data_IF_027015045745
#
_entry.id   IF_027015045745
#
_cell.length_a   1.000
_cell.length_b   1.000
_cell.length_c   1.000
_cell.angle_alpha   90.00
_cell.angle_beta   90.00
_cell.angle_gamma   90.00
#
_symmetry.space_group_name_H-M   'P 1'
#
loop_
_entity.id
_entity.type
_entity.pdbx_description
1 polymer ?
#
# COMPACT_ATOMS: atom_id res chain seq x y z
N UNK A 1 41.42 -20.60 44.86
CA UNK A 1 40.42 -18.90 43.73
C UNK A 1 39.55 -18.65 45.33
N UNK A 2 39.80 -17.27 45.61
CA UNK A 2 39.05 -16.85 46.99
C UNK A 2 37.42 -16.56 46.52
N UNK A 3 36.44 -17.27 47.39
CA UNK A 3 34.86 -17.41 47.12
C UNK A 3 34.47 -15.88 46.75
N UNK A 4 34.99 -14.68 47.52
CA UNK A 4 34.58 -13.44 46.92
C UNK A 4 34.74 -13.14 45.80
N UNK A 5 35.82 -13.63 45.28
CA UNK A 5 35.74 -13.38 42.99
C UNK A 5 34.87 -14.07 42.47
N UNK A 6 34.46 -15.31 43.10
CA UNK A 6 33.55 -15.82 42.16
C UNK A 6 32.11 -15.67 41.69
N UNK A 7 31.98 -14.62 43.09
CA UNK A 7 30.53 -13.87 43.47
C UNK A 7 30.76 -12.57 42.58
N UNK A 8 32.26 -11.94 42.71
CA UNK A 8 31.67 -10.87 41.64
C UNK A 8 32.05 -10.92 40.20
N UNK A 9 32.51 -12.15 39.66
CA UNK A 9 32.65 -12.69 38.02
C UNK A 9 30.34 -12.88 38.10
N UNK A 10 30.26 -13.24 39.24
CA UNK A 10 28.64 -13.80 38.57
C UNK A 10 27.92 -12.84 38.74
N UNK A 11 28.28 -11.45 39.74
CA UNK A 11 27.47 -10.25 39.56
C UNK A 11 27.67 -9.13 38.10
N UNK A 12 29.07 -9.51 37.93
CA UNK A 12 28.99 -8.66 36.07
C UNK A 12 28.73 -9.45 35.17
N UNK A 13 28.67 -11.07 35.54
CA UNK A 13 28.10 -11.39 34.04
C UNK A 13 26.44 -11.04 34.14
N UNK A 14 25.84 -11.15 35.31
CA UNK A 14 24.86 -10.97 35.41
C UNK A 14 24.13 -9.38 35.01
N UNK A 15 25.02 -8.32 35.24
CA UNK A 15 24.77 -7.00 35.10
C UNK A 15 24.61 -6.59 32.96
N UNK A 16 25.70 -7.77 33.03
CA UNK A 16 26.25 -7.77 31.21
C UNK A 16 25.27 -8.24 30.51
N UNK A 17 24.21 -9.48 31.29
CA UNK A 17 23.21 -9.91 30.40
C UNK A 17 22.35 -9.26 30.65
N UNK A 18 21.59 -8.58 31.67
CA UNK A 18 20.56 -7.62 31.73
C UNK A 18 20.91 -6.13 30.89
N UNK A 19 22.25 -5.56 30.70
CA UNK A 19 22.13 -4.75 29.95
C UNK A 19 21.95 -5.38 28.03
N UNK A 20 22.21 -6.40 27.92
CA UNK A 20 22.04 -7.03 26.78
C UNK A 20 20.52 -7.27 26.65
N UNK A 21 20.09 -7.80 27.64
CA UNK A 21 18.38 -7.75 27.67
C UNK A 21 17.51 -6.31 27.20
N UNK A 22 18.45 -4.96 27.66
CA UNK A 22 17.30 -4.23 27.96
C UNK A 22 18.12 -3.59 26.35
N UNK A 23 18.73 -3.82 25.57
CA UNK A 23 19.07 -3.75 23.88
C UNK A 23 18.90 -4.09 23.14
N UNK A 24 18.24 -5.68 23.73
CA UNK A 24 17.32 -6.59 22.72
C UNK A 24 16.08 -5.99 22.92
N UNK A 25 15.69 -6.41 24.09
CA UNK A 25 14.13 -6.29 24.24
C UNK A 25 13.36 -4.34 25.13
N UNK A 26 14.45 -3.58 25.22
CA UNK A 26 14.01 -2.44 25.55
C UNK A 26 13.26 -1.63 24.21
N UNK A 27 12.52 -0.48 24.62
CA UNK A 27 11.69 0.14 23.80
C UNK A 27 12.32 0.99 22.79
N UNK A 28 13.63 0.86 22.94
CA UNK A 28 14.40 1.57 21.26
C UNK A 28 15.43 0.23 20.97
N UNK A 29 15.03 -1.26 21.30
CA UNK A 29 15.44 -2.39 20.97
C UNK A 29 15.33 -2.23 18.94
N UNK A 30 16.30 -3.92 19.60
CA UNK A 30 16.17 -4.25 17.99
C UNK A 30 15.01 -4.97 17.13
N UNK A 31 14.15 -4.92 17.82
CA UNK A 31 12.99 -5.05 17.49
C UNK A 31 11.93 -4.15 17.33
N UNK A 32 12.00 -2.77 17.75
CA UNK A 32 11.39 -1.34 16.90
C UNK A 32 12.16 -1.04 15.90
N UNK A 33 13.07 -1.38 15.90
CA UNK A 33 13.82 -0.78 14.53
C UNK A 33 13.50 -1.85 13.59
N UNK A 34 13.33 -2.93 13.70
CA UNK A 34 12.30 -4.11 12.50
C UNK A 34 10.93 -3.20 12.04
N UNK A 35 10.36 -3.43 13.07
CA UNK A 35 8.95 -2.93 13.42
C UNK A 35 9.07 -1.63 12.48
N UNK A 36 9.77 -0.92 12.90
CA UNK A 36 9.56 0.91 12.24
C UNK A 36 10.10 0.59 10.71
N UNK A 37 11.21 -0.27 10.39
CA UNK A 37 11.63 -0.85 8.73
C UNK A 37 10.91 -0.94 7.89
N UNK A 38 9.63 -2.20 9.04
CA UNK A 38 8.78 -2.78 7.66
C UNK A 38 7.09 -1.60 7.18
N UNK A 39 7.26 -1.08 8.54
CA UNK A 39 6.41 -0.25 8.42
C UNK A 39 6.27 1.66 7.59
N UNK A 40 7.91 1.60 7.71
CA UNK A 40 8.37 2.64 6.31
C UNK A 40 8.56 1.79 5.38
N UNK A 41 9.06 1.00 4.92
CA UNK A 41 8.81 -0.03 3.75
C UNK A 41 7.27 -0.14 2.93
N UNK A 42 6.74 -0.60 3.99
CA UNK A 42 5.01 -0.21 3.50
C UNK A 42 4.52 1.16 3.38
N UNK A 43 5.06 2.15 4.26
CA UNK A 43 4.63 3.41 3.43
C UNK A 43 5.35 4.09 2.35
N UNK A 44 6.68 3.51 2.04
CA UNK A 44 7.37 3.96 0.42
C UNK A 44 6.37 3.27 -0.78
N UNK A 45 5.83 2.25 -0.09
CA UNK A 45 5.13 1.18 -1.42
C UNK A 45 4.08 1.94 -1.98
N UNK A 46 3.01 1.92 -0.52
CA UNK A 46 1.69 2.45 -0.55
C UNK A 46 2.04 4.23 -1.34
N UNK A 47 3.24 4.97 -1.29
CA UNK A 47 3.33 5.96 -1.47
C UNK A 47 3.89 5.97 -3.15
N UNK A 48 4.16 5.22 -3.47
CA UNK A 48 4.65 4.49 -4.86
C UNK A 48 3.70 4.19 -5.85
N UNK A 49 2.24 3.48 -4.98
CA UNK A 49 1.22 3.36 -5.85
C UNK A 49 0.26 4.08 -5.80
N UNK A 50 0.39 5.20 -4.85
CA UNK A 50 -0.25 6.52 -5.27
C UNK A 50 -0.20 7.02 -5.98
N UNK A 51 1.46 7.77 -5.89
CA UNK A 51 2.02 8.23 -7.12
C UNK A 51 1.95 7.83 -8.44
N UNK A 52 1.80 6.54 -8.80
CA UNK A 52 1.40 6.00 -10.31
C UNK A 52 -0.13 6.15 -10.12
N UNK A 53 -0.93 6.17 -9.48
CA UNK A 53 -2.44 6.34 -9.69
C UNK A 53 -2.61 7.90 -9.55
N UNK A 54 -2.05 8.21 -9.18
CA UNK A 54 -2.04 9.93 -9.42
C UNK A 54 -1.74 10.75 -10.93
N UNK A 55 -0.64 9.86 -11.22
CA UNK A 55 -0.17 9.96 -12.70
C UNK A 55 -1.32 9.27 -13.93
N UNK A 56 -1.52 8.46 -13.30
CA UNK A 56 -3.10 7.75 -14.51
C UNK A 56 -3.96 8.52 -14.60
N UNK A 57 -4.70 9.56 -13.40
CA UNK A 57 -5.89 10.36 -13.30
C UNK A 57 -4.96 11.30 -13.78
N UNK A 58 -4.25 11.94 -13.69
CA UNK A 58 -3.79 13.13 -14.26
C UNK A 58 -4.04 13.02 -15.91
N UNK A 59 -3.47 11.92 -16.56
CA UNK A 59 -3.29 11.58 -17.70
C UNK A 59 -4.94 11.65 -17.95
N UNK A 60 -5.63 10.47 -17.51
CA UNK A 60 -6.71 10.94 -17.96
C UNK A 60 -7.39 12.23 -17.99
N UNK A 61 -7.33 12.67 -17.27
CA UNK A 61 -7.97 14.32 -17.11
C UNK A 61 -7.63 15.17 -18.72
N UNK A 62 -6.39 14.63 -18.61
CA UNK A 62 -5.68 15.63 -19.92
C UNK A 62 -6.21 15.44 -21.13
N UNK A 63 -6.14 13.97 -20.96
CA UNK A 63 -7.30 13.20 -22.42
C UNK A 63 -8.54 13.79 -22.31
N UNK A 64 -9.37 13.86 -21.56
CA UNK A 64 -11.17 14.58 -20.82
C UNK A 64 -10.82 15.57 -21.48
N UNK A 65 -9.80 16.52 -21.36
CA UNK A 65 -10.04 18.34 -21.92
C UNK A 65 -9.64 18.11 -23.23
N UNK A 66 -8.29 17.20 -23.51
CA UNK A 66 -7.82 17.65 -25.29
C UNK A 66 -8.14 16.77 -26.03
N UNK A 67 -8.73 15.51 -25.51
CA UNK A 67 -8.88 14.78 -26.76
C UNK A 67 -10.47 13.88 -27.09
N UNK A 68 -11.22 14.62 -27.91
CA UNK A 68 -12.35 14.42 -28.32
C UNK A 68 -12.81 13.24 -28.60
N UNK A 69 -11.57 11.97 -28.97
CA UNK A 69 -12.19 10.54 -29.23
C UNK A 69 -12.11 10.02 -27.98
N UNK A 70 -11.38 9.87 -27.16
CA UNK A 70 -11.19 9.39 -25.42
C UNK A 70 -12.44 9.96 -24.69
N UNK A 71 -13.19 11.79 -25.51
CA UNK A 71 -14.09 11.91 -24.59
C UNK A 71 -15.47 11.28 -25.11
N UNK A 72 -15.28 11.26 -26.68
CA UNK A 72 -16.59 10.21 -27.07
C UNK A 72 -16.29 9.11 -26.46
N UNK A 73 -15.37 8.17 -26.22
CA UNK A 73 -14.95 6.64 -25.70
C UNK A 73 -15.84 6.71 -24.26
N UNK A 74 -15.20 7.79 -23.53
CA UNK A 74 -15.80 7.36 -21.94
C UNK A 74 -17.82 7.92 -22.47
N UNK A 75 -18.01 8.58 -22.70
CA UNK A 75 -19.11 9.35 -22.71
C UNK A 75 -20.35 7.67 -23.57
N UNK A 76 -19.75 7.18 -24.28
CA UNK A 76 -20.09 6.02 -24.73
C UNK A 76 -20.44 4.54 -23.73
N UNK A 77 -18.97 4.63 -23.17
CA UNK A 77 -19.00 3.65 -22.22
C UNK A 77 -19.54 3.61 -20.99
N UNK A 78 -19.49 5.02 -20.25
CA UNK A 78 -19.88 4.91 -18.54
C UNK A 78 -20.91 6.00 -19.26
N UNK A 79 -21.10 6.31 -19.77
CA UNK A 79 -22.88 7.11 -19.71
C UNK A 79 -23.67 6.41 -21.08
N UNK A 80 -23.30 5.89 -22.07
CA UNK A 80 -24.45 4.96 -22.87
C UNK A 80 -24.93 5.93 -23.79
N UNK A 81 -24.28 6.87 -24.08
CA UNK A 81 -24.50 8.00 -25.38
C UNK A 81 -24.07 7.93 -26.58
N UNK A 82 -25.26 8.17 -27.05
CA UNK A 82 -24.97 7.64 -28.94
C UNK A 82 -24.94 9.03 -29.43
N UNK A 83 -24.55 8.65 -30.26
CA UNK A 83 -25.04 9.93 -31.59
C UNK A 83 -26.23 10.13 -32.08
N UNK A 84 -27.18 11.44 -32.69
CA UNK A 84 -28.16 11.46 -32.50
C UNK A 84 -28.85 10.81 -34.17
N UNK A 85 -27.73 9.99 -34.96
CA UNK A 85 -27.75 9.39 -36.13
C UNK A 85 -27.32 7.89 -35.94
N UNK A 86 -27.44 7.58 -34.39
CA UNK A 86 -27.40 6.23 -34.24
C UNK A 86 -28.56 5.91 -33.70
N UNK A 87 -28.78 4.51 -33.89
CA UNK A 87 -29.82 3.61 -33.61
C UNK A 87 -29.55 2.62 -32.50
N UNK A 88 -30.09 2.33 -31.48
CA UNK A 88 -29.82 1.19 -30.29
C UNK A 88 -30.29 -0.32 -30.56
N UNK A 89 -29.97 -1.11 -31.25
CA UNK A 89 -30.71 -2.49 -31.38
C UNK A 89 -30.60 -2.98 -29.85
N UNK A 90 -32.11 -3.16 -29.17
CA UNK A 90 -32.00 -4.37 -28.68
C UNK A 90 -32.40 -5.56 -28.51
N UNK A 91 -31.95 -6.54 -28.46
CA UNK A 91 -32.33 -8.23 -29.10
C UNK A 91 -33.21 -8.31 -27.79
N UNK A 92 -34.82 -8.53 -28.28
CA UNK A 92 -35.46 -8.65 -27.27
C UNK A 92 -35.24 -10.53 -27.00
N UNK A 93 -34.81 -10.85 -25.77
CA UNK A 93 -34.55 -12.42 -25.29
C UNK A 93 -35.80 -13.31 -25.85
N UNK A 94 -35.63 -13.98 -26.87
CA UNK A 94 -36.90 -15.19 -27.30
C UNK A 94 -37.70 -16.04 -25.90
N UNK A 95 -37.60 -15.63 -24.74
CA UNK A 95 -37.80 -15.95 -23.79
C UNK A 95 -39.33 -16.08 -22.94
N UNK A 96 -39.88 -15.07 -23.53
CA UNK A 96 -41.50 -14.73 -23.19
C UNK A 96 -42.49 -14.28 -24.70
N UNK A 97 -42.80 -16.08 -25.00
CA UNK A 97 -43.93 -16.37 -25.18
C UNK A 97 -44.41 -17.35 -24.39
N UNK A 98 -45.93 -17.05 -23.53
CA UNK A 98 -46.59 -17.70 -22.62
C UNK A 98 -47.27 -19.00 -23.10
#
# INVERSE_FOLDING_TARGET
MTLRQKWGYGILAGALFLLLLVIVFGDNGLLELQRLRVAHQQLVQQNECLGQENLRMYRAIERLQNDAAYIEYVARQELGVIRADETIFKFADKASQP
#
